data_IF_873838137694
#
_entry.id   IF_873838137694
#
_cell.length_a   1.000
_cell.length_b   1.000
_cell.length_c   1.000
_cell.angle_alpha   90.00
_cell.angle_beta   90.00
_cell.angle_gamma   90.00
#
_symmetry.space_group_name_H-M   'P 1'
#
loop_
_entity.id
_entity.type
_entity.pdbx_description
1 polymer ?
#
# COMPACT_ATOMS: atom_id res chain seq x y z
N UNK A 1 50.42 -55.60 -7.59
CA UNK A 1 50.10 -54.45 -8.55
C UNK A 1 48.24 -54.04 -8.75
N UNK A 2 47.25 -54.89 -8.43
CA UNK A 2 46.09 -54.27 -8.23
C UNK A 2 45.18 -53.12 -7.01
N UNK A 3 46.18 -53.61 -6.06
CA UNK A 3 46.06 -52.45 -4.96
C UNK A 3 46.71 -51.00 -5.04
N UNK A 4 47.79 -51.25 -5.68
CA UNK A 4 48.50 -49.93 -6.13
C UNK A 4 48.00 -49.39 -6.81
N UNK A 5 47.09 -49.50 -7.93
CA UNK A 5 46.18 -48.94 -8.68
C UNK A 5 45.08 -48.24 -8.47
N UNK A 6 43.96 -49.27 -7.40
CA UNK A 6 43.11 -48.30 -6.64
C UNK A 6 43.25 -47.62 -5.47
N UNK A 7 44.50 -47.44 -5.19
CA UNK A 7 45.03 -46.77 -4.29
C UNK A 7 45.24 -45.28 -4.70
N UNK A 8 45.64 -45.39 -5.92
CA UNK A 8 46.02 -43.93 -6.82
C UNK A 8 44.81 -43.71 -7.24
N UNK A 9 43.83 -44.44 -7.49
CA UNK A 9 42.51 -44.33 -8.14
C UNK A 9 41.65 -43.18 -7.25
N UNK A 10 41.82 -43.95 -5.71
CA UNK A 10 41.07 -43.28 -4.73
C UNK A 10 41.65 -41.86 -4.13
N UNK A 11 43.03 -41.62 -4.25
CA UNK A 11 44.05 -40.75 -4.39
C UNK A 11 43.21 -39.38 -5.26
N UNK A 12 42.97 -39.93 -6.68
CA UNK A 12 42.91 -38.44 -7.88
C UNK A 12 41.66 -37.93 -7.27
N UNK A 13 40.65 -39.02 -6.80
CA UNK A 13 39.02 -38.78 -6.64
C UNK A 13 39.16 -37.29 -6.05
N UNK A 14 39.94 -37.79 -4.69
CA UNK A 14 39.72 -36.92 -3.69
C UNK A 14 40.45 -35.18 -4.03
N UNK A 15 41.08 -35.26 -4.93
CA UNK A 15 41.52 -33.98 -5.41
C UNK A 15 40.89 -32.96 -6.16
N UNK A 16 39.49 -33.80 -6.64
CA UNK A 16 38.50 -32.70 -7.63
C UNK A 16 37.47 -32.13 -6.50
N UNK A 17 37.20 -32.46 -5.61
CA UNK A 17 36.35 -31.54 -4.76
C UNK A 17 36.67 -30.35 -4.08
N UNK A 18 37.87 -29.83 -4.22
CA UNK A 18 38.61 -28.36 -3.98
C UNK A 18 37.86 -27.55 -4.58
N UNK A 19 37.73 -27.67 -6.28
CA UNK A 19 37.59 -26.64 -6.81
C UNK A 19 36.52 -25.96 -6.92
N UNK A 20 35.32 -26.87 -6.74
CA UNK A 20 33.55 -26.63 -6.61
C UNK A 20 33.36 -25.68 -5.93
N UNK A 21 33.83 -26.11 -4.04
CA UNK A 21 33.55 -25.16 -3.01
C UNK A 21 34.19 -23.75 -3.33
N UNK A 22 35.84 -23.37 -4.01
CA UNK A 22 35.83 -21.83 -3.77
C UNK A 22 35.29 -21.23 -4.99
N UNK A 23 34.47 -21.41 -6.03
CA UNK A 23 33.88 -20.61 -7.16
C UNK A 23 32.26 -20.71 -6.19
N UNK A 24 31.26 -21.63 -5.61
CA UNK A 24 30.31 -21.52 -4.98
C UNK A 24 30.59 -20.00 -4.20
N UNK A 25 31.85 -20.20 -3.08
CA UNK A 25 31.93 -18.85 -2.21
C UNK A 25 32.50 -17.70 -2.85
N UNK A 26 32.99 -17.65 -4.16
CA UNK A 26 33.34 -16.68 -5.28
C UNK A 26 31.97 -16.12 -5.41
N UNK A 27 30.73 -17.25 -6.42
CA UNK A 27 29.60 -16.38 -6.25
C UNK A 27 28.60 -16.23 -5.40
N UNK A 28 28.45 -17.04 -3.61
CA UNK A 28 27.87 -15.68 -2.87
C UNK A 28 28.30 -14.98 -2.09
N UNK A 29 29.78 -14.98 -2.10
CA UNK A 29 30.28 -13.02 -2.26
C UNK A 29 30.22 -12.13 -3.42
N UNK A 30 30.26 -12.60 -4.21
CA UNK A 30 29.50 -11.34 -5.60
C UNK A 30 28.01 -11.26 -5.31
N UNK A 31 27.12 -12.56 -4.96
CA UNK A 31 25.82 -12.25 -4.38
C UNK A 31 25.59 -11.40 -3.64
N UNK A 32 26.23 -11.66 -2.07
CA UNK A 32 26.33 -10.63 -1.06
C UNK A 32 26.61 -9.00 -1.03
N UNK A 33 28.07 -8.89 -2.26
CA UNK A 33 27.81 -7.45 -2.45
C UNK A 33 27.02 -6.73 -3.18
N UNK A 34 26.47 -7.30 -4.24
CA UNK A 34 25.55 -6.96 -4.66
C UNK A 34 24.16 -6.61 -4.59
N UNK A 35 24.34 -7.54 -3.22
CA UNK A 35 22.77 -7.40 -2.53
C UNK A 35 22.71 -6.09 -1.46
N UNK A 36 24.19 -5.56 -1.22
CA UNK A 36 24.66 -5.14 -0.02
C UNK A 36 24.96 -3.47 -0.81
N UNK A 37 24.99 -3.58 -2.21
CA UNK A 37 24.92 -2.55 -3.09
C UNK A 37 23.51 -1.93 -3.66
N UNK A 38 22.32 -2.74 -3.93
CA UNK A 38 20.65 -2.70 -3.67
C UNK A 38 20.30 -2.13 -2.88
N UNK A 39 20.86 -2.32 -1.38
CA UNK A 39 20.28 -2.46 -0.57
C UNK A 39 20.92 -1.10 -0.05
N UNK A 40 21.63 -0.18 -0.21
CA UNK A 40 22.47 0.82 0.21
C UNK A 40 21.68 2.30 -0.90
N UNK A 41 21.22 1.53 -2.01
CA UNK A 41 20.77 2.29 -3.01
C UNK A 41 19.09 2.68 -2.83
N UNK A 42 18.37 1.79 -2.14
CA UNK A 42 17.00 1.54 -1.77
C UNK A 42 17.14 2.25 -0.63
N UNK A 43 17.67 1.96 0.48
CA UNK A 43 17.97 2.62 1.43
C UNK A 43 17.88 4.45 1.52
N UNK A 44 18.82 5.03 0.19
CA UNK A 44 18.76 6.48 -0.31
C UNK A 44 17.66 6.54 -0.59
N UNK A 45 16.42 5.98 -1.70
CA UNK A 45 15.75 6.20 -1.90
C UNK A 45 14.28 6.28 -0.78
N UNK A 46 14.36 5.85 -0.02
CA UNK A 46 13.69 5.05 0.90
C UNK A 46 12.82 6.56 1.89
N UNK A 47 12.13 7.53 0.75
CA UNK A 47 11.90 9.33 1.96
C UNK A 47 10.28 9.17 1.64
N UNK A 48 9.82 8.38 2.33
CA UNK A 48 8.28 8.84 2.70
C UNK A 48 8.15 10.48 3.44
N UNK A 49 7.01 11.12 2.94
CA UNK A 49 7.22 12.24 4.04
C UNK A 49 5.24 12.25 4.00
N UNK A 50 5.09 12.34 5.50
CA UNK A 50 3.23 13.11 5.49
C UNK A 50 3.53 14.45 5.99
N UNK A 51 2.20 15.18 4.67
CA UNK A 51 2.00 16.39 4.55
C UNK A 51 1.63 16.55 6.62
N UNK A 52 1.43 17.88 7.14
CA UNK A 52 0.75 18.59 8.11
C UNK A 52 -0.36 18.23 8.32
N UNK A 53 -2.19 17.68 8.57
CA UNK A 53 -2.86 18.59 8.29
C UNK A 53 -3.87 19.50 9.20
N UNK A 54 -4.76 19.81 8.61
CA UNK A 54 -5.75 20.43 9.42
C UNK A 54 -5.79 19.93 11.17
N UNK A 55 -6.28 20.68 12.14
CA UNK A 55 -6.75 20.21 13.39
C UNK A 55 -7.64 19.37 13.10
N UNK A 56 -8.66 19.56 12.73
CA UNK A 56 -9.72 18.75 12.74
C UNK A 56 -9.56 17.57 11.56
N UNK A 57 -8.83 17.23 10.64
CA UNK A 57 -8.46 16.65 10.09
C UNK A 57 -7.28 15.71 10.93
N UNK A 58 -6.44 15.87 11.47
CA UNK A 58 -5.59 15.57 13.19
C UNK A 58 -6.31 14.60 13.83
N UNK A 59 -7.28 15.21 14.25
CA UNK A 59 -8.19 14.97 15.04
C UNK A 59 -8.76 13.13 15.18
N UNK A 60 -9.58 12.91 13.62
CA UNK A 60 -10.01 12.04 13.18
C UNK A 60 -8.88 11.24 12.61
N UNK A 61 -7.60 11.45 11.87
CA UNK A 61 -6.57 10.47 11.75
C UNK A 61 -5.95 9.93 12.96
N UNK A 62 -5.82 10.33 13.90
CA UNK A 62 -5.03 9.99 15.59
C UNK A 62 -6.26 9.18 15.90
N UNK A 63 -7.77 9.34 15.76
CA UNK A 63 -8.53 8.20 16.09
C UNK A 63 -8.48 6.77 15.21
N UNK A 64 -7.91 6.93 13.62
CA UNK A 64 -7.84 6.39 13.07
C UNK A 64 -6.66 5.43 12.99
N UNK A 65 -6.34 4.26 13.44
CA UNK A 65 -5.37 3.68 14.54
C UNK A 65 -4.61 2.66 13.08
N UNK A 66 -5.44 2.49 12.14
CA UNK A 66 -5.08 1.49 10.50
C UNK A 66 -3.96 2.49 10.44
N UNK A 67 -4.74 3.54 9.86
CA UNK A 67 -3.94 4.87 9.37
C UNK A 67 -2.56 5.17 9.99
N UNK A 68 -2.72 5.29 11.42
CA UNK A 68 -1.41 5.68 11.88
C UNK A 68 -0.29 4.39 12.17
N UNK A 69 -0.66 3.57 12.18
CA UNK A 69 0.28 2.05 12.14
C UNK A 69 0.65 2.32 10.42
N UNK A 70 -0.19 2.25 9.78
CA UNK A 70 0.23 2.48 8.83
C UNK A 70 1.79 3.65 8.44
N UNK A 71 1.55 5.15 8.73
CA UNK A 71 2.04 5.79 8.64
C UNK A 71 3.80 5.66 9.65
N UNK A 72 3.42 5.16 10.70
CA UNK A 72 4.32 4.74 11.54
C UNK A 72 5.41 3.74 10.96
N UNK A 73 4.58 2.54 10.00
CA UNK A 73 5.44 1.87 9.26
C UNK A 73 6.24 1.86 7.86
N UNK A 74 5.60 3.08 7.38
CA UNK A 74 6.04 3.95 6.22
C UNK A 74 7.58 4.35 6.91
N UNK A 75 7.39 5.39 7.30
CA UNK A 75 8.07 6.09 8.27
C UNK A 75 9.47 5.42 8.76
N UNK A 76 9.37 4.22 8.74
CA UNK A 76 10.60 3.26 9.48
C UNK A 76 11.15 2.60 8.47
N UNK A 77 12.58 2.94 8.70
CA UNK A 77 13.29 2.98 7.23
C UNK A 77 14.29 1.18 7.83
N UNK A 78 14.06 0.53 6.87
CA UNK A 78 15.35 -1.17 7.60
C UNK A 78 16.33 -0.34 7.37
N UNK A 79 17.06 -1.32 8.22
CA UNK A 79 18.34 -0.95 8.43
C UNK A 79 19.36 -1.68 8.22
N UNK A 80 19.55 -2.80 7.86
CA UNK A 80 20.38 -4.09 7.88
C UNK A 80 20.63 -4.97 6.90
N UNK A 81 19.34 -5.06 6.00
CA UNK A 81 19.27 -6.19 4.77
C UNK A 81 18.35 -5.89 3.80
N UNK A 82 18.85 -6.50 2.40
CA UNK A 82 18.05 -6.54 1.64
C UNK A 82 16.44 -7.01 1.65
N UNK A 83 16.71 -8.49 2.72
CA UNK A 83 15.09 -8.87 3.25
C UNK A 83 14.93 -8.20 3.72
N UNK A 84 15.18 -7.20 4.80
CA UNK A 84 14.26 -6.72 5.75
C UNK A 84 13.36 -5.55 4.97
N UNK A 85 13.84 -4.94 3.75
CA UNK A 85 12.89 -3.98 2.41
C UNK A 85 11.85 -5.13 2.22
N UNK A 86 12.20 -6.08 2.11
CA UNK A 86 11.08 -7.28 1.40
C UNK A 86 10.29 -7.47 2.58
N UNK A 87 10.73 -7.53 3.47
CA UNK A 87 9.52 -7.84 4.76
C UNK A 87 9.10 -6.50 4.71
N UNK A 88 9.62 -5.67 4.72
CA UNK A 88 8.75 -3.99 4.56
C UNK A 88 7.65 -3.58 4.05
N UNK A 89 7.87 -4.10 2.88
CA UNK A 89 7.35 -3.89 1.69
C UNK A 89 5.99 -4.68 1.56
N UNK A 90 6.24 -6.11 2.23
CA UNK A 90 4.87 -7.24 2.54
C UNK A 90 3.54 -6.38 3.74
N UNK A 91 4.80 -5.98 4.48
CA UNK A 91 4.17 -5.33 5.78
C UNK A 91 3.00 -4.42 5.34
N UNK A 92 3.80 -3.29 4.73
CA UNK A 92 3.53 -2.29 3.65
C UNK A 92 2.04 -2.70 3.30
N UNK A 93 2.19 -3.35 2.31
CA UNK A 93 1.06 -3.93 1.27
C UNK A 93 -0.20 -4.19 2.19
N UNK A 94 0.03 -5.37 3.20
CA UNK A 94 -0.70 -5.50 4.06
C UNK A 94 -1.60 -4.78 4.82
N UNK A 95 -0.98 -3.74 5.57
CA UNK A 95 -1.73 -2.52 6.43
C UNK A 95 -2.36 -1.50 5.70
N UNK A 96 -2.17 -1.28 4.41
CA UNK A 96 -2.68 -0.79 2.98
C UNK A 96 -4.12 -1.37 2.53
N UNK A 97 -4.00 -2.82 2.51
CA UNK A 97 -5.19 -3.22 2.31
C UNK A 97 -6.43 -3.27 3.18
N UNK A 98 -5.75 -3.48 4.87
CA UNK A 98 -6.75 -3.01 5.37
C UNK A 98 -7.46 -1.37 5.89
N UNK A 99 -6.69 -0.72 5.31
CA UNK A 99 -7.05 0.88 5.09
C UNK A 99 -8.16 1.02 4.45
N UNK A 100 -8.51 0.50 3.67
CA UNK A 100 -9.58 0.57 2.48
C UNK A 100 -10.92 0.24 3.59
N UNK A 101 -11.25 -0.75 4.40
CA UNK A 101 -12.13 -1.56 4.92
C UNK A 101 -12.01 -0.67 6.46
N UNK A 102 -11.09 0.11 6.79
CA UNK A 102 -11.18 1.06 8.09
C UNK A 102 -11.69 2.34 8.12
N UNK A 103 -11.90 2.51 6.63
CA UNK A 103 -12.10 4.36 6.38
C UNK A 103 -12.82 4.74 7.71
N UNK A 104 -12.59 6.14 8.14
CA UNK A 104 -13.82 6.62 8.71
C UNK A 104 -14.81 7.06 8.55
N UNK A 105 -16.05 6.99 8.68
CA UNK A 105 -17.40 7.43 8.37
C UNK A 105 -17.44 8.53 7.55
N UNK A 106 -16.60 9.49 7.68
CA UNK A 106 -16.36 10.89 7.47
C UNK A 106 -15.75 10.60 6.04
N UNK A 107 -15.13 10.12 5.78
CA UNK A 107 -14.10 10.41 4.34
C UNK A 107 -14.36 9.02 4.19
N UNK A 108 -15.10 7.99 4.46
CA UNK A 108 -15.96 7.34 3.54
C UNK A 108 -16.43 7.64 2.22
N UNK A 109 -15.83 7.94 1.08
CA UNK A 109 -16.20 8.65 0.14
C UNK A 109 -15.51 7.93 -1.11
N UNK A 110 -16.52 7.59 -1.95
CA UNK A 110 -15.21 7.46 -3.69
C UNK A 110 -13.94 8.06 -3.51
N UNK A 111 -13.57 9.19 -3.39
CA UNK A 111 -12.79 9.87 -3.83
C UNK A 111 -11.30 9.63 -3.11
N UNK A 112 -11.93 9.24 -1.84
CA UNK A 112 -10.62 8.92 -0.91
C UNK A 112 -10.75 7.16 -1.08
N UNK A 113 -11.73 6.46 -1.18
CA UNK A 113 -11.40 4.80 -1.55
C UNK A 113 -10.77 4.74 -2.87
N UNK A 114 -11.06 5.55 -3.91
CA UNK A 114 -10.00 5.48 -4.76
C UNK A 114 -8.52 5.73 -4.95
N UNK A 115 -8.13 7.37 -4.09
CA UNK A 115 -6.74 7.25 -3.88
C UNK A 115 -6.23 6.47 -3.05
N UNK A 116 -7.01 5.94 -1.96
CA UNK A 116 -6.37 4.62 -1.08
C UNK A 116 -6.33 3.54 -1.98
N UNK A 117 -7.04 3.04 -2.75
CA UNK A 117 -6.81 1.85 -4.00
C UNK A 117 -5.46 2.48 -4.95
N UNK A 118 -5.63 3.35 -5.23
CA UNK A 118 -3.92 3.51 -6.08
C UNK A 118 -3.04 3.26 -5.14
N UNK A 119 -2.95 4.39 -3.81
CA UNK A 119 -1.68 3.64 -2.98
C UNK A 119 -1.97 2.29 -2.95
N UNK A 120 -2.74 1.86 -2.16
CA UNK A 120 -2.09 0.28 -2.32
C UNK A 120 -1.82 0.02 -3.49
N UNK A 121 -2.03 0.06 -4.87
CA UNK A 121 -1.64 -0.74 -6.16
C UNK A 121 0.14 -0.10 -6.17
N UNK A 122 0.38 0.67 -5.62
CA UNK A 122 1.82 0.99 -5.66
C UNK A 122 2.54 1.09 -4.77
N UNK A 123 2.09 0.51 -3.69
CA UNK A 123 2.26 -0.12 -2.81
C UNK A 123 2.60 -1.67 -2.92
N UNK A 124 2.01 -2.58 -3.30
CA UNK A 124 1.90 -3.81 -4.53
C UNK A 124 3.08 -3.67 -5.59
N UNK A 125 3.03 -3.01 -6.35
CA UNK A 125 4.46 -2.58 -7.28
C UNK A 125 5.07 -2.16 -6.57
N UNK A 126 5.76 -1.73 -5.48
CA UNK A 126 7.23 -1.82 -4.46
C UNK A 126 7.36 -2.98 -4.22
N UNK A 127 6.48 -3.40 -3.61
CA UNK A 127 6.86 -5.11 -2.91
C UNK A 127 7.22 -6.08 -4.15
N UNK A 128 6.07 -5.85 -5.27
CA UNK A 128 6.49 -6.94 -6.75
C UNK A 128 8.38 -6.62 -6.75
N UNK A 129 8.46 -5.23 -6.92
CA UNK A 129 9.91 -4.71 -7.56
C UNK A 129 10.62 -4.83 -6.75
N UNK A 130 10.58 -5.10 -5.12
CA UNK A 130 11.99 -5.41 -4.36
C UNK A 130 11.80 -6.78 -4.02
N UNK A 131 10.74 -7.88 -4.56
CA UNK A 131 10.90 -9.13 -4.39
C UNK A 131 11.29 -9.53 -5.71
N UNK A 132 11.53 -9.09 -6.75
CA UNK A 132 12.38 -9.58 -8.34
C UNK A 132 13.86 -10.53 -8.25
N UNK A 133 13.78 -11.18 -8.37
CA UNK A 133 15.60 -11.71 -8.61
C UNK A 133 16.28 -10.53 -8.89
N UNK A 134 16.07 -9.83 -9.69
CA UNK A 134 16.53 -8.30 -10.82
C UNK A 134 15.76 -7.25 -9.77
N UNK A 135 16.58 -6.53 -9.09
CA UNK A 135 15.62 -5.64 -8.67
C UNK A 135 15.81 -4.32 -9.47
N UNK A 136 14.69 -3.45 -10.15
CA UNK A 136 14.22 -2.26 -10.94
C UNK A 136 14.79 -1.37 -10.23
N UNK A 137 15.52 -1.00 -9.46
CA UNK A 137 15.82 0.06 -8.90
C UNK A 137 15.77 1.82 -9.28
N UNK A 138 15.69 1.84 -10.96
CA UNK A 138 15.26 2.96 -11.32
C UNK A 138 13.45 3.14 -11.63
N UNK A 139 13.28 2.19 -11.43
CA UNK A 139 11.38 1.79 -11.51
C UNK A 139 11.07 2.49 -9.75
N UNK A 140 11.50 1.70 -9.15
CA UNK A 140 11.68 1.99 -7.68
C UNK A 140 11.92 3.45 -7.56
N UNK A 141 12.99 3.55 -8.15
CA UNK A 141 13.39 5.73 -8.13
C UNK A 141 12.36 6.34 -8.08
N UNK A 142 11.60 6.02 -9.25
CA UNK A 142 10.14 6.80 -9.82
C UNK A 142 9.06 5.99 -8.76
N UNK A 143 8.60 5.46 -8.69
CA UNK A 143 7.70 4.62 -7.95
C UNK A 143 7.57 5.67 -6.55
N UNK A 144 8.99 6.00 -5.51
CA UNK A 144 8.61 6.13 -4.29
C UNK A 144 7.87 7.87 -4.16
N UNK A 145 8.85 8.65 -5.28
CA UNK A 145 7.64 9.92 -5.12
C UNK A 145 6.23 9.71 -5.50
N UNK A 146 5.92 9.32 -6.64
CA UNK A 146 4.89 8.89 -6.72
C UNK A 146 3.75 8.14 -5.68
N UNK A 147 4.38 7.53 -4.87
CA UNK A 147 3.29 6.87 -3.12
C UNK A 147 3.55 8.02 -2.62
N UNK A 148 4.46 9.17 -2.48
CA UNK A 148 4.55 10.34 -1.98
C UNK A 148 2.91 11.49 -2.22
N UNK A 149 3.06 11.78 -3.59
CA UNK A 149 1.84 12.47 -3.83
C UNK A 149 0.54 11.59 -4.10
N UNK A 150 0.35 10.63 -4.05
CA UNK A 150 -0.49 9.79 -3.84
C UNK A 150 -1.03 9.84 -1.79
N UNK A 151 -0.20 9.67 -0.84
CA UNK A 151 -0.08 10.35 0.12
C UNK A 151 -0.35 11.81 0.53
N UNK A 152 0.03 12.60 -0.32
CA UNK A 152 0.05 14.06 -0.25
C UNK A 152 -1.62 14.42 -1.10
N UNK A 153 -2.43 13.66 -1.67
CA UNK A 153 -3.30 13.87 -2.65
C UNK A 153 -4.43 13.25 -1.24
N UNK A 154 -4.37 12.33 -1.11
CA UNK A 154 -4.95 11.99 0.38
C UNK A 154 -5.21 13.14 1.53
N UNK A 155 -4.07 13.58 2.09
CA UNK A 155 -4.21 14.77 2.92
C UNK A 155 -4.98 16.21 2.45
N UNK A 156 -4.79 16.49 0.94
CA UNK A 156 -5.56 17.51 0.41
C UNK A 156 -6.90 16.97 0.34
N UNK A 157 -7.47 15.91 0.19
CA UNK A 157 -8.57 15.60 -0.19
C UNK A 157 -9.35 15.50 0.70
N UNK A 158 -8.73 14.89 2.14
CA UNK A 158 -9.44 15.25 3.58
C UNK A 158 -9.53 16.93 3.83
N UNK A 159 -8.62 17.50 3.87
CA UNK A 159 -8.82 18.94 3.70
C UNK A 159 -10.03 19.73 3.02
N UNK A 160 -9.82 19.24 1.60
CA UNK A 160 -11.20 19.66 1.02
C UNK A 160 -12.73 19.28 1.74
N UNK A 161 -12.97 17.65 2.44
CA UNK A 161 -14.15 17.71 2.95
C UNK A 161 -14.55 18.26 4.09
N UNK A 162 -13.12 18.67 5.25
CA UNK A 162 -13.36 19.73 5.91
C UNK A 162 -14.04 21.00 5.47
N UNK A 163 -13.24 21.55 4.68
CA UNK A 163 -13.45 23.18 3.71
C UNK A 163 -14.95 23.06 3.53
N UNK A 164 -15.39 21.91 2.23
CA UNK A 164 -16.66 21.66 1.84
C UNK A 164 -18.18 21.75 2.71
N UNK A 165 -17.88 20.87 4.31
CA UNK A 165 -18.73 21.06 4.90
C UNK A 165 -18.58 22.59 6.12
N UNK A 166 -17.98 23.16 5.96
CA UNK A 166 -18.04 24.47 6.67
C UNK A 166 -18.61 25.61 5.65
N UNK A 167 -18.88 25.45 4.77
CA UNK A 167 -19.66 26.56 3.43
C UNK A 167 -20.64 26.19 4.34
N UNK A 168 -21.16 26.95 4.46
CA UNK A 168 -23.01 27.98 4.75
C UNK A 168 -23.78 26.98 3.55
N UNK A 169 -24.61 26.27 3.72
CA UNK A 169 -25.82 26.15 2.77
C UNK A 169 -26.54 27.45 2.09
N UNK A 170 -27.01 27.62 1.01
CA UNK A 170 -28.07 28.92 0.35
C UNK A 170 -28.92 28.26 0.62
N UNK A 171 -29.78 29.51 0.68
CA UNK A 171 -31.64 29.42 0.89
C UNK A 171 -31.94 28.82 -0.32
N UNK A 172 -32.56 27.74 -0.34
CA UNK A 172 -33.06 26.81 -1.51
C UNK A 172 -32.29 25.73 -1.48
N UNK A 173 -31.07 25.59 -1.41
CA UNK A 173 -30.49 24.28 -1.44
C UNK A 173 -30.96 23.06 -0.89
N UNK A 174 -31.22 23.76 0.23
CA UNK A 174 -31.77 22.05 1.12
C UNK A 174 -33.13 21.73 0.88
N UNK A 175 -33.66 22.44 0.37
CA UNK A 175 -34.96 22.25 -0.86
C UNK A 175 -35.13 21.44 -1.87
N UNK A 176 -33.63 21.88 -2.51
CA UNK A 176 -33.11 21.05 -3.78
C UNK A 176 -32.72 19.32 -3.38
N UNK A 177 -32.06 19.62 -2.07
CA UNK A 177 -31.24 18.48 -1.89
C UNK A 177 -32.38 17.30 -1.50
N UNK A 178 -33.41 18.10 -0.76
CA UNK A 178 -34.89 17.24 -0.24
C UNK A 178 -35.44 16.65 -1.56
N UNK A 179 -35.68 17.34 -2.50
CA UNK A 179 -36.52 16.97 -3.83
C UNK A 179 -35.70 15.65 -4.81
N UNK A 180 -34.41 15.91 -4.65
CA UNK A 180 -33.52 15.09 -5.20
C UNK A 180 -32.95 13.80 -4.40
N UNK A 181 -33.50 13.66 -3.02
CA UNK A 181 -33.67 12.55 -2.06
C UNK A 181 -34.34 11.38 -2.40
N UNK A 182 -34.11 10.32 -3.81
CA UNK A 182 -34.99 9.61 -3.73
C UNK A 182 -35.33 8.78 -3.01
N UNK A 183 -34.93 8.33 -1.74
CA UNK A 183 -35.37 7.70 -0.68
C UNK A 183 -36.51 7.88 -0.25
N UNK A 184 -37.00 9.46 -0.48
CA UNK A 184 -38.36 9.97 0.06
C UNK A 184 -39.07 9.68 -0.94
N UNK A 185 -38.98 9.59 -2.24
CA UNK A 185 -40.02 9.36 -3.07
C UNK A 185 -40.62 8.58 -2.87
N UNK A 186 -42.08 8.55 -3.00
CA UNK A 186 -42.64 7.76 -2.63
C UNK A 186 -43.07 6.39 -3.12
N UNK A 187 -43.24 5.12 -2.16
CA UNK A 187 -42.66 4.00 -2.86
C UNK A 187 -44.14 3.65 -4.11
N UNK A 188 -43.55 3.37 -5.31
CA UNK A 188 -45.01 3.40 -6.52
C UNK A 188 -45.87 2.66 -5.57
N UNK A 189 -45.50 1.36 -4.83
CA UNK A 189 -46.50 0.27 -4.64
C UNK A 189 -46.97 0.93 -3.22
N UNK A 190 -46.66 1.65 -2.04
CA UNK A 190 -47.57 2.47 -1.45
C UNK A 190 -48.43 3.59 -2.17
N UNK A 191 -48.08 3.72 -3.01
CA UNK A 191 -49.28 4.82 -3.73
C UNK A 191 -50.30 3.97 -4.29
N UNK A 192 -49.54 3.34 -5.27
CA UNK A 192 -50.50 2.28 -5.46
C UNK A 192 -51.75 1.75 -4.51
N UNK A 193 -51.08 1.44 -3.32
CA UNK A 193 -52.04 0.13 -2.26
C UNK A 193 -53.37 1.74 -1.72
N UNK A 194 -52.64 3.32 -1.64
CA UNK A 194 -53.58 3.94 -1.06
C UNK A 194 -54.30 3.99 -2.00
N UNK A 195 -54.04 4.72 -3.41
CA UNK A 195 -55.35 4.59 -4.63
C UNK A 195 -56.37 3.43 -4.38
N UNK A 196 -56.16 2.48 -4.21
CA UNK A 196 -56.74 1.03 -4.30
C UNK A 196 -58.24 0.80 -2.61
N UNK A 197 -57.33 1.19 -1.52
CA UNK A 197 -58.00 1.96 -0.82
C UNK A 197 -59.41 2.92 -0.62
N UNK A 198 -58.69 3.96 -1.71
CA UNK A 198 -59.63 5.29 -1.84
C UNK A 198 -60.56 4.69 -3.09
N UNK A 199 -60.61 4.01 -3.54
CA UNK A 199 -61.73 3.57 -4.23
C UNK A 199 -62.41 2.30 -4.01
N UNK A 200 -62.02 2.14 -2.88
CA UNK A 200 -62.86 0.68 -2.16
C UNK A 200 -63.87 1.54 -1.30
N UNK A 201 -63.42 2.75 -1.13
CA UNK A 201 -64.20 3.48 -0.08
C UNK A 201 -65.85 4.27 -0.42
N UNK A 202 -65.80 4.20 -2.12
CA UNK A 202 -66.81 4.92 -2.66
C UNK A 202 -67.86 3.82 -3.19
#
# INVERSE_FOLDING_TARGET
MKGFIILILVLTIGLMSCENDSKQQLEAQKVIQKNEAVFKNISKMWQFSFPSPRPEVAATLDRWNEWRQFEIEMLQKPKSTLSAFQMKTKNLSKKADTLTLTVPFEYNKPQILSRITTLNTKLKSLETFINLRVIPEQRIAKLIPEINEEIKGLYKQWDEIIIKKAIPKEIGEELMLQALDTTRSANPNEMRKKMDISNKVK
#
